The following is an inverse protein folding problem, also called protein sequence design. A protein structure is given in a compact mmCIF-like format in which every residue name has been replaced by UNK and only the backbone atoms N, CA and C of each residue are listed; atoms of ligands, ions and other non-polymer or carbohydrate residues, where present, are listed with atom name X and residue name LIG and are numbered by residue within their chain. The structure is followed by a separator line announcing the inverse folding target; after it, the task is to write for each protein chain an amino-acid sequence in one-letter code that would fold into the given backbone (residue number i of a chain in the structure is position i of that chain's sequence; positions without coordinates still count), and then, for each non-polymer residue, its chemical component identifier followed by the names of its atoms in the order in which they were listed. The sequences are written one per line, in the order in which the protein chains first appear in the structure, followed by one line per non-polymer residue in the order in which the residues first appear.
data_IF_128784271160
#
_entry.id   IF_128784271160
#
_cell.length_a   1.000
_cell.length_b   1.000
_cell.length_c   1.000
_cell.angle_alpha   90.00
_cell.angle_beta   90.00
_cell.angle_gamma   90.00
#
_symmetry.space_group_name_H-M   'P 1'
#
loop_
_entity.id
_entity.type
_entity.pdbx_description
1 polymer ?
#
# COMPACT_ATOMS: atom_id res chain seq x y z
N UNK A 1 -18.24 4.13 -26.21
CA UNK A 1 -18.26 4.25 -24.12
C UNK A 1 -17.10 2.99 -23.54
N UNK A 2 -16.53 3.89 -22.81
CA UNK A 2 -15.64 3.51 -21.83
C UNK A 2 -14.23 2.19 -21.38
N UNK A 3 -13.31 2.68 -22.34
CA UNK A 3 -12.10 1.79 -21.90
C UNK A 3 -11.32 2.44 -20.38
N UNK A 4 -11.76 3.00 -19.79
CA UNK A 4 -10.67 3.33 -18.64
C UNK A 4 -10.83 1.94 -17.78
N UNK A 5 -9.72 1.33 -18.34
CA UNK A 5 -8.89 0.59 -17.17
C UNK A 5 -8.75 0.69 -16.07
N UNK A 6 -9.52 -0.08 -14.83
CA UNK A 6 -9.29 0.43 -13.15
C UNK A 6 -7.79 0.77 -13.14
N UNK A 7 -6.76 0.66 -13.45
CA UNK A 7 -5.59 0.74 -13.06
C UNK A 7 -5.03 2.25 -12.91
N UNK A 8 -5.90 2.93 -14.39
CA UNK A 8 -5.45 4.56 -14.13
C UNK A 8 -5.84 4.86 -13.08
N UNK A 9 -6.34 4.69 -12.09
CA UNK A 9 -7.28 5.47 -11.13
C UNK A 9 -6.16 5.29 -9.89
N UNK A 10 -5.23 4.56 -9.89
CA UNK A 10 -4.29 4.50 -8.76
C UNK A 10 -2.89 5.40 -9.26
N UNK A 11 -2.95 5.54 -10.24
CA UNK A 11 -1.54 6.48 -10.91
C UNK A 11 -1.60 8.02 -10.22
N UNK A 12 -2.48 8.33 -9.23
CA UNK A 12 -2.35 9.63 -8.11
C UNK A 12 -1.69 9.16 -6.85
N UNK A 13 -1.67 7.92 -6.40
CA UNK A 13 -0.79 7.99 -5.09
C UNK A 13 0.38 8.15 -5.42
N UNK A 14 0.94 9.52 -4.58
CA UNK A 14 2.03 9.82 -4.11
C UNK A 14 2.97 8.40 -2.90
N UNK A 15 3.38 7.78 -3.41
CA UNK A 15 4.13 6.64 -3.06
C UNK A 15 5.64 7.20 -2.44
N UNK A 16 5.69 8.49 -2.53
CA UNK A 16 7.36 9.34 -2.20
C UNK A 16 6.79 9.98 -0.60
N UNK A 17 5.41 10.49 -0.36
CA UNK A 17 4.60 10.90 0.33
C UNK A 17 4.32 9.74 1.48
N UNK A 18 5.07 9.91 2.45
CA UNK A 18 4.54 9.13 3.88
C UNK A 18 3.23 9.89 4.26
N UNK A 19 2.21 10.60 3.74
CA UNK A 19 0.79 10.90 3.69
C UNK A 19 0.03 10.04 4.41
N UNK A 20 -0.37 10.17 5.83
CA UNK A 20 -1.66 9.30 6.33
C UNK A 20 -2.37 8.11 5.12
N UNK A 21 -2.53 7.53 4.61
CA UNK A 21 -3.17 6.86 3.50
C UNK A 21 -4.59 6.64 4.74
N UNK A 22 -5.29 7.33 5.48
CA UNK A 22 -6.65 7.43 5.96
C UNK A 22 -7.19 8.22 5.05
N UNK A 23 -8.77 7.66 4.44
CA UNK A 23 -9.15 7.95 3.41
C UNK A 23 -8.98 7.38 1.99
N UNK A 24 -7.73 7.11 1.92
CA UNK A 24 -7.60 6.54 0.10
C UNK A 24 -8.19 5.34 0.19
N UNK A 25 -7.77 4.57 1.45
CA UNK A 25 -8.43 2.75 1.22
C UNK A 25 -9.07 2.54 2.65
N UNK A 26 -9.66 1.69 2.55
CA UNK A 26 -10.72 0.96 4.03
C UNK A 26 -10.33 -0.55 3.77
N UNK A 27 -9.95 -0.85 5.20
CA UNK A 27 -9.33 -2.16 5.38
C UNK A 27 -10.91 -3.13 5.60
N UNK A 28 -10.78 -4.34 4.66
CA UNK A 28 -12.20 -4.78 4.64
C UNK A 28 -12.05 -6.08 5.70
N UNK A 29 -10.75 -6.89 4.96
CA UNK A 29 -10.51 -8.22 6.08
C UNK A 29 -9.46 -8.97 5.91
N UNK A 30 -8.85 -9.37 6.89
CA UNK A 30 -7.44 -10.18 7.15
C UNK A 30 -7.35 -10.84 6.11
N UNK A 31 -6.43 -11.32 5.51
CA UNK A 31 -6.18 -12.54 4.18
C UNK A 31 -4.91 -13.17 4.70
N UNK A 32 -4.20 -12.58 5.52
CA UNK A 32 -2.99 -13.21 6.07
C UNK A 32 -2.19 -13.03 6.64
N UNK A 33 -1.30 -13.63 7.13
CA UNK A 33 -0.22 -13.20 8.13
C UNK A 33 1.55 -13.42 7.71
N UNK A 34 2.07 -11.96 7.24
CA UNK A 34 3.28 -11.99 6.72
C UNK A 34 4.29 -11.78 8.17
N UNK A 35 5.44 -11.81 7.49
CA UNK A 35 6.80 -12.01 8.47
C UNK A 35 6.56 -10.15 9.48
N UNK A 36 6.44 -9.78 8.77
CA UNK A 36 6.43 -8.42 9.36
C UNK A 36 5.28 -7.39 9.45
N UNK A 37 3.91 -7.92 9.96
CA UNK A 37 2.73 -7.92 10.43
C UNK A 37 1.38 -8.54 9.35
N UNK A 38 0.40 -7.59 9.86
CA UNK A 38 -0.60 -8.50 8.90
C UNK A 38 -0.98 -7.75 7.83
N UNK A 39 -1.81 -9.06 6.89
CA UNK A 39 -1.89 -8.49 5.28
C UNK A 39 -3.91 -8.32 5.46
N UNK A 40 -4.18 -7.60 5.04
CA UNK A 40 -5.60 -7.25 4.48
C UNK A 40 -5.78 -6.95 3.37
N UNK A 41 -7.10 -7.05 3.13
CA UNK A 41 -7.29 -6.56 1.89
C UNK A 41 -8.34 -5.24 2.17
N UNK A 42 -7.76 -4.67 1.18
CA UNK A 42 -7.97 -3.21 1.11
C UNK A 42 -9.04 -2.82 -0.20
N UNK A 43 -10.02 -1.43 0.46
CA UNK A 43 -10.83 -1.23 -1.02
C UNK A 43 -10.43 0.68 -1.02
N UNK A 44 -10.03 0.61 -2.50
CA UNK A 44 -9.70 1.93 -2.56
C UNK A 44 -10.77 3.11 -2.28
N UNK A 45 -11.12 3.62 -1.41
CA UNK A 45 -12.53 4.10 -1.34
C UNK A 45 -13.44 5.37 -2.55
N UNK A 46 -12.46 6.03 -3.47
CA UNK A 46 -12.84 6.32 -4.52
C UNK A 46 -13.32 5.54 -5.65
N UNK A 47 -12.40 4.64 -6.06
CA UNK A 47 -12.61 3.54 -7.26
C UNK A 47 -13.27 2.00 -6.95
N UNK A 48 -13.08 1.54 -5.53
CA UNK A 48 -13.54 0.47 -5.34
C UNK A 48 -13.00 -0.62 -5.33
N UNK A 49 -11.59 0.02 -5.85
CA UNK A 49 -10.55 -1.08 -6.65
C UNK A 49 -9.88 -1.82 -5.26
N UNK A 50 -9.67 -3.01 -5.20
CA UNK A 50 -9.24 -3.64 -4.27
C UNK A 50 -7.29 -4.41 -4.20
N UNK A 51 -7.17 -4.01 -3.17
CA UNK A 51 -5.68 -4.14 -3.29
C UNK A 51 -5.42 -4.86 -1.69
N UNK A 52 -4.15 -5.28 -2.03
CA UNK A 52 -3.28 -5.98 -0.34
C UNK A 52 -2.69 -5.02 0.62
N UNK A 53 -3.32 -4.70 1.72
CA UNK A 53 -2.44 -3.50 2.38
C UNK A 53 -1.70 -4.33 3.31
N UNK A 54 -0.28 -4.28 3.37
CA UNK A 54 0.23 -5.00 4.71
C UNK A 54 0.37 -3.50 5.41
N UNK A 55 0.05 -4.02 6.90
CA UNK A 55 -0.12 -3.35 8.02
C UNK A 55 1.42 -3.75 8.38
N UNK A 56 1.70 -3.07 9.10
CA UNK A 56 3.76 -3.42 9.91
C UNK A 56 3.18 -2.31 11.45
N UNK A 57 3.97 -3.21 12.52
CA UNK A 57 4.24 -1.89 13.93
C UNK A 57 5.18 -1.43 13.53
N UNK A 58 5.20 0.24 13.06
CA UNK A 58 6.01 1.08 13.54
C UNK A 58 6.65 1.27 14.60
N UNK A 59 7.47 0.80 15.18
CA UNK A 59 8.35 1.31 16.76
C UNK A 59 9.57 2.44 16.01
N UNK A 60 9.59 3.46 17.04
CA UNK A 60 10.37 4.45 16.70
C UNK A 60 12.28 4.09 16.27
N UNK A 61 12.62 3.02 16.65
CA UNK A 61 13.44 2.09 16.40
C UNK A 61 13.12 1.15 14.84
N UNK A 62 11.76 0.98 14.37
CA UNK A 62 11.58 0.52 13.00
C UNK A 62 11.53 1.95 12.19
N UNK A 63 11.47 3.05 12.58
CA UNK A 63 11.00 3.71 11.26
C UNK A 63 12.12 4.25 10.35
N UNK A 64 13.00 4.29 11.06
CA UNK A 64 14.11 4.48 10.06
C UNK A 64 14.39 3.03 9.18
N UNK A 65 14.34 2.28 9.50
CA UNK A 65 14.21 1.03 9.20
C UNK A 65 12.94 0.50 8.50
N UNK A 66 11.86 0.55 8.45
CA UNK A 66 10.34 1.12 7.58
C UNK A 66 10.86 1.33 6.33
N UNK A 67 11.60 2.79 6.40
CA UNK A 67 11.80 3.62 5.20
C UNK A 67 13.01 2.97 4.27
N UNK A 68 14.18 2.08 4.86
CA UNK A 68 14.78 1.54 4.40
C UNK A 68 14.30 0.07 3.26
N UNK A 69 13.21 -0.59 4.47
CA UNK A 69 12.95 -2.05 3.71
C UNK A 69 12.14 -0.99 2.52
N UNK A 70 11.44 -0.16 2.85
CA UNK A 70 10.01 0.37 1.53
C UNK A 70 11.33 0.90 0.57
N UNK A 71 11.98 1.18 0.79
CA UNK A 71 13.32 2.36 -0.16
C UNK A 71 13.89 0.51 -0.84
N UNK A 72 14.07 -0.14 -0.47
CA UNK A 72 14.20 -1.28 -0.71
C UNK A 72 13.98 -2.19 -2.08
N UNK A 73 12.46 -2.27 -1.32
CA UNK A 73 11.00 -3.34 -2.07
C UNK A 73 11.10 -2.29 -3.05
N UNK A 74 10.98 -1.14 -3.21
CA UNK A 74 10.65 -0.48 -4.22
C UNK A 74 11.72 -0.55 -5.47
N UNK A 75 12.74 -0.65 -5.15
CA UNK A 75 13.97 -0.27 -6.13
C UNK A 75 14.18 -1.64 -6.33
N UNK A 76 13.56 -2.55 -5.99
CA UNK A 76 13.41 -3.78 -6.38
C UNK A 76 12.67 -4.42 -7.51
N UNK A 77 11.21 -3.69 -7.11
CA UNK A 77 9.98 -3.93 -8.38
C UNK A 77 10.19 -2.85 -9.65
N UNK A 78 10.92 -2.14 -9.27
CA UNK A 78 11.48 -0.66 -10.65
C UNK A 78 12.60 -0.93 -11.27
N UNK A 79 13.33 -2.44 -10.79
CA UNK A 79 14.24 -2.52 -11.92
C UNK A 79 14.27 -3.67 -12.71
N UNK A 80 13.03 -3.59 -14.11
CA UNK A 80 13.19 -4.14 -15.28
C UNK A 80 13.16 -3.26 -16.14
#
# INVERSE_FOLDING_TARGET
MANDSPAKSLVDIDLASLRDPAGIFELVEVVGNGTYGQVYKGRHVKTGQLAAIKVMDVTEVNEEEAVRVLQHLLKKIGQI
#
